data_IF_736969968128
#
_entry.id   IF_736969968128
#
_cell.length_a   1.000
_cell.length_b   1.000
_cell.length_c   1.000
_cell.angle_alpha   90.00
_cell.angle_beta   90.00
_cell.angle_gamma   90.00
#
_symmetry.space_group_name_H-M   'P 1'
#
loop_
_entity.id
_entity.type
_entity.pdbx_description
1 polymer ?
#
# COMPACT_ATOMS: atom_id res chain seq x y z
N UNK A 1 10.56 -21.31 14.66
CA UNK A 1 10.74 -20.03 14.97
C UNK A 1 11.03 -19.35 14.18
N UNK A 2 9.81 -18.60 13.39
CA UNK A 2 9.73 -17.33 11.93
C UNK A 2 10.64 -16.31 12.44
N UNK A 3 11.89 -16.50 11.92
CA UNK A 3 13.00 -15.33 12.18
C UNK A 3 12.07 -13.72 11.59
N UNK A 4 12.61 -12.88 11.93
CA UNK A 4 11.86 -11.84 11.92
C UNK A 4 12.46 -11.12 10.55
N UNK A 5 11.35 -10.93 9.80
CA UNK A 5 12.07 -10.37 8.66
C UNK A 5 12.15 -9.25 8.62
N UNK A 6 14.01 -8.64 8.00
CA UNK A 6 14.22 -7.79 8.36
C UNK A 6 13.36 -6.64 7.68
N UNK A 7 13.89 -5.20 7.86
CA UNK A 7 13.25 -4.06 6.92
C UNK A 7 13.78 -4.54 6.04
N UNK A 8 15.01 -4.66 5.84
CA UNK A 8 15.97 -4.31 3.96
C UNK A 8 15.60 -5.18 3.25
N UNK A 9 15.13 -6.84 3.75
CA UNK A 9 14.44 -7.59 3.05
C UNK A 9 13.06 -7.40 2.21
N UNK A 10 11.94 -6.34 3.21
CA UNK A 10 11.30 -6.21 2.76
C UNK A 10 11.01 -5.32 1.80
N UNK A 11 12.62 -3.90 2.27
CA UNK A 11 12.50 -2.86 1.05
C UNK A 11 12.97 -2.99 -0.31
N UNK A 12 13.74 -4.61 -0.01
CA UNK A 12 14.29 -5.17 -1.34
C UNK A 12 13.20 -5.54 -2.21
N UNK A 13 12.14 -6.34 -1.43
CA UNK A 13 11.17 -7.28 -2.25
C UNK A 13 10.01 -6.06 -2.77
N UNK A 14 9.79 -4.59 -2.20
CA UNK A 14 9.52 -3.48 -2.36
C UNK A 14 9.47 -3.17 -3.52
N UNK A 15 10.85 -2.53 -3.17
CA UNK A 15 11.80 -1.46 -4.64
C UNK A 15 11.86 -2.55 -5.85
N UNK A 16 11.90 -3.75 -5.97
CA UNK A 16 11.92 -4.83 -6.61
C UNK A 16 10.51 -3.90 -8.32
N UNK A 17 9.87 -3.48 -7.93
CA UNK A 17 8.52 -2.97 -8.67
C UNK A 17 8.91 -1.59 -8.99
N UNK A 18 8.75 -1.35 -10.36
CA UNK A 18 8.97 0.05 -10.88
C UNK A 18 8.20 0.81 -10.36
N UNK A 19 6.86 0.82 -10.26
CA UNK A 19 5.84 1.73 -9.73
C UNK A 19 6.31 1.89 -7.96
N UNK A 20 6.84 1.50 -7.44
CA UNK A 20 7.03 1.80 -5.92
C UNK A 20 8.13 2.05 -5.32
N UNK A 21 9.78 2.37 -6.77
CA UNK A 21 10.28 2.76 -7.23
C UNK A 21 10.47 4.51 -7.17
N UNK A 22 9.41 4.55 -8.41
CA UNK A 22 9.10 5.72 -8.92
C UNK A 22 8.11 6.34 -7.75
N UNK A 23 7.35 5.74 -7.22
CA UNK A 23 6.75 6.69 -5.79
C UNK A 23 7.53 6.69 -4.66
N UNK A 24 8.88 6.53 -4.34
CA UNK A 24 10.09 6.54 -3.76
C UNK A 24 9.92 5.95 -2.42
N UNK A 25 9.19 4.50 -2.34
CA UNK A 25 8.60 4.11 -1.32
C UNK A 25 10.22 3.52 -0.39
N UNK A 26 9.68 4.14 0.78
CA UNK A 26 10.74 3.29 1.83
C UNK A 26 10.15 2.64 3.30
N UNK A 27 10.26 1.62 3.58
CA UNK A 27 10.01 1.11 4.59
C UNK A 27 10.64 1.63 5.72
N UNK A 28 9.76 1.97 6.68
CA UNK A 28 9.62 2.52 8.11
C UNK A 28 9.56 1.64 9.32
N UNK A 29 8.73 0.88 8.94
CA UNK A 29 8.35 -0.33 10.19
C UNK A 29 7.77 -1.03 9.48
N UNK A 30 7.96 -2.36 10.17
CA UNK A 30 7.29 -3.86 9.58
C UNK A 30 7.25 -4.40 10.70
N UNK A 31 5.51 -5.19 10.85
CA UNK A 31 5.06 -5.79 11.98
C UNK A 31 4.65 -7.30 11.15
N UNK A 32 4.09 -8.37 12.12
CA UNK A 32 3.39 -9.15 11.89
C UNK A 32 2.41 -8.97 11.15
N UNK A 33 1.27 -7.91 11.02
CA UNK A 33 0.31 -7.82 10.31
C UNK A 33 0.22 -6.41 9.92
N UNK A 34 1.37 -5.62 10.24
CA UNK A 34 1.19 -3.80 10.38
C UNK A 34 2.35 -3.89 9.38
N UNK A 35 2.76 -2.74 8.44
CA UNK A 35 3.74 -1.72 7.47
C UNK A 35 3.31 -0.26 7.66
N UNK A 36 4.94 0.20 7.77
CA UNK A 36 4.77 1.84 7.25
C UNK A 36 5.61 2.06 6.67
N UNK A 37 4.98 3.35 5.45
CA UNK A 37 5.96 3.17 4.05
C UNK A 37 5.69 5.02 4.41
N UNK A 38 7.16 5.74 3.89
CA UNK A 38 7.31 6.64 3.53
C UNK A 38 7.35 6.79 1.90
N UNK A 39 6.80 7.96 1.25
CA UNK A 39 6.92 7.64 -0.23
C UNK A 39 7.36 9.50 -0.30
N UNK A 40 7.88 9.44 -0.75
CA UNK A 40 8.94 10.75 -1.14
C UNK A 40 8.09 11.76 -2.49
N UNK A 41 8.01 12.99 -2.02
CA UNK A 41 7.35 13.99 -2.93
C UNK A 41 7.97 13.97 -4.33
N UNK A 42 7.26 14.04 -4.87
CA UNK A 42 7.83 14.15 -6.71
C UNK A 42 7.07 15.51 -7.18
N UNK A 43 7.30 16.68 -8.07
CA UNK A 43 6.40 17.19 -9.12
C UNK A 43 5.14 16.30 -9.53
N UNK A 44 6.04 14.97 -10.13
CA UNK A 44 4.46 14.78 -11.29
C UNK A 44 3.93 14.35 -10.14
N UNK A 45 3.60 14.28 -9.41
CA UNK A 45 2.31 14.22 -8.11
C UNK A 45 1.23 14.93 -8.16
N UNK A 46 1.57 16.20 -8.56
CA UNK A 46 0.85 17.76 -8.65
C UNK A 46 -0.62 17.62 -9.70
N UNK A 47 -1.54 17.94 -8.83
CA UNK A 47 -2.58 18.26 -9.58
C UNK A 47 -2.69 19.21 -10.99
N UNK A 48 -2.64 20.25 -10.42
CA UNK A 48 -1.98 21.32 -11.06
C UNK A 48 -0.37 22.57 -11.07
N UNK A 49 -0.08 23.07 -11.63
CA UNK A 49 1.21 24.01 -11.78
C UNK A 49 0.94 25.23 -10.35
N UNK A 50 -0.19 25.36 -9.77
CA UNK A 50 -0.15 26.73 -8.83
C UNK A 50 -0.53 26.11 -7.37
N UNK A 51 -1.40 24.89 -6.97
CA UNK A 51 -1.84 24.43 -6.28
C UNK A 51 -0.92 23.15 -5.68
N UNK A 52 -0.35 22.71 -6.60
CA UNK A 52 0.35 21.73 -6.37
C UNK A 52 -0.15 20.50 -5.57
N UNK A 53 -1.33 20.12 -5.32
CA UNK A 53 -1.51 19.06 -4.53
C UNK A 53 -1.20 17.92 -5.07
N UNK A 54 -1.13 17.20 -3.88
CA UNK A 54 -0.99 15.58 -4.68
C UNK A 54 -2.42 15.37 -5.56
N UNK A 55 -2.17 14.61 -6.77
CA UNK A 55 -3.17 14.06 -7.19
C UNK A 55 -3.91 12.92 -6.35
N UNK A 56 -5.08 12.58 -6.23
CA UNK A 56 -6.49 11.91 -5.00
C UNK A 56 -5.56 10.47 -5.66
N UNK A 57 -5.24 10.14 -6.96
CA UNK A 57 -4.58 8.64 -7.60
C UNK A 57 -3.67 8.14 -6.71
N UNK A 58 -2.73 8.93 -6.40
CA UNK A 58 -0.87 9.05 -5.66
C UNK A 58 -1.87 8.04 -4.32
N UNK A 59 -2.62 8.73 -3.57
CA UNK A 59 -3.18 8.82 -2.14
C UNK A 59 -3.78 7.41 -2.49
N UNK A 60 -4.55 7.16 -3.74
CA UNK A 60 -5.15 6.13 -3.75
C UNK A 60 -4.11 4.70 -3.29
N UNK A 61 -3.37 4.82 -4.30
CA UNK A 61 -2.31 4.03 -4.39
C UNK A 61 -1.32 4.42 -3.45
N UNK A 62 -0.97 5.02 -2.25
CA UNK A 62 -0.60 4.30 -1.24
C UNK A 62 -1.29 3.87 -0.38
N UNK A 63 -2.71 3.96 -0.24
CA UNK A 63 -3.91 3.19 0.79
C UNK A 63 -3.86 1.66 0.02
N UNK A 64 -3.70 1.35 -1.01
CA UNK A 64 -3.89 0.22 -1.80
C UNK A 64 -2.33 -0.53 -1.30
N UNK A 65 -1.24 0.20 -1.86
CA UNK A 65 0.20 -0.20 -1.46
C UNK A 65 0.29 -0.77 0.14
N UNK A 66 -0.19 0.22 1.07
CA UNK A 66 0.70 -0.19 2.34
C UNK A 66 -0.72 -1.42 3.07
N UNK A 67 -1.61 -0.91 2.57
CA UNK A 67 -3.05 -2.28 2.88
C UNK A 67 -2.43 -3.65 2.37
N UNK A 68 -2.10 -3.57 1.05
CA UNK A 68 -1.31 -5.15 0.35
C UNK A 68 -0.15 -5.65 1.11
N UNK A 69 1.26 -4.45 1.40
CA UNK A 69 1.86 -4.87 1.93
C UNK A 69 2.16 -4.64 3.58
N UNK A 70 0.77 -5.06 4.44
CA UNK A 70 0.65 -5.25 5.52
C UNK A 70 0.62 -7.06 5.72
N UNK A 71 0.52 -7.32 5.12
CA UNK A 71 0.68 -8.67 5.00
C UNK A 71 1.98 -9.55 4.43
N UNK A 72 3.04 -8.79 4.09
CA UNK A 72 3.91 -9.05 3.61
C UNK A 72 5.00 -10.34 4.11
N UNK A 73 4.77 -10.43 5.75
CA UNK A 73 5.05 -11.70 6.22
C UNK A 73 4.52 -12.92 6.49
N UNK A 74 3.19 -12.77 5.34
CA UNK A 74 2.77 -14.06 5.36
C UNK A 74 2.83 -14.69 4.03
N UNK A 75 2.74 -13.39 2.91
CA UNK A 75 2.80 -13.89 1.56
C UNK A 75 4.55 -13.71 1.20
N UNK A 76 5.06 -13.02 1.40
CA UNK A 76 6.25 -12.40 0.90
C UNK A 76 6.14 -12.07 0.00
N UNK A 77 5.53 -11.15 -0.44
CA UNK A 77 5.29 -10.28 -1.85
C UNK A 77 4.15 -9.79 -1.69
N UNK A 78 3.48 -9.03 -2.81
CA UNK A 78 2.30 -8.38 -3.25
C UNK A 78 1.46 -9.36 -3.61
N UNK A 79 0.04 -9.03 -3.57
CA UNK A 79 -1.19 -9.81 -3.53
C UNK A 79 -2.17 -9.36 -4.46
N UNK A 80 -3.13 -9.81 -5.38
CA UNK A 80 -4.15 -8.92 -5.74
C UNK A 80 -5.14 -8.44 -5.20
N UNK A 81 -5.48 -7.14 -5.67
CA UNK A 81 -5.89 -5.92 -4.78
C UNK A 81 -7.55 -7.01 -5.71
N UNK A 82 -8.32 -7.16 -4.98
CA UNK A 82 -10.36 -7.20 -5.75
C UNK A 82 -10.92 -6.14 -6.12
N UNK A 83 -10.74 -5.14 -4.71
CA UNK A 83 -11.52 -3.72 -4.50
C UNK A 83 -10.53 -3.16 -3.61
N UNK A 84 -10.85 -1.65 -3.50
CA UNK A 84 -10.21 -1.32 -2.69
C UNK A 84 -11.32 0.47 -2.49
N UNK A 85 -11.57 0.35 -1.53
CA UNK A 85 -12.20 2.32 -1.19
C UNK A 85 -11.32 2.84 -0.61
N UNK A 86 -11.73 4.31 -1.13
CA UNK A 86 -10.59 4.83 -0.74
C UNK A 86 -11.61 6.52 -0.21
N UNK A 87 -11.26 7.02 1.02
CA UNK A 87 -12.02 8.16 1.64
C UNK A 87 -11.04 9.48 1.59
N UNK A 88 -11.31 10.33 0.94
CA UNK A 88 -10.35 11.58 1.16
C UNK A 88 -10.84 12.45 1.60
N UNK A 89 -10.03 12.95 3.35
CA UNK A 89 -10.07 13.75 4.15
C UNK A 89 -9.66 15.21 3.97
N UNK A 90 -8.93 15.31 3.55
CA UNK A 90 -7.78 16.55 3.46
C UNK A 90 -6.44 16.82 2.11
N UNK A 91 -6.81 17.78 1.41
CA UNK A 91 -5.81 18.11 0.39
C UNK A 91 -4.27 17.75 1.07
N UNK A 92 -3.55 17.17 -0.06
CA UNK A 92 -2.21 16.77 0.68
C UNK A 92 -1.57 17.82 -0.15
N UNK A 93 -0.90 18.97 0.55
CA UNK A 93 0.31 19.74 -0.01
C UNK A 93 1.48 19.35 -0.60
N UNK A 94 2.48 19.61 -0.76
CA UNK A 94 3.22 19.81 -1.22
C UNK A 94 4.37 18.92 -0.30
N UNK A 95 4.78 17.98 -0.39
CA UNK A 95 5.77 17.06 1.07
C UNK A 95 5.33 15.45 0.78
N UNK A 96 6.72 14.93 1.99
CA UNK A 96 6.70 13.10 1.75
C UNK A 96 5.20 13.00 2.48
N UNK A 97 5.15 11.86 2.67
CA UNK A 97 4.00 11.44 2.91
C UNK A 97 3.92 9.93 3.48
N UNK A 98 3.43 9.27 4.66
CA UNK A 98 3.54 8.29 5.39
C UNK A 98 2.13 7.43 5.05
N UNK A 99 2.16 6.42 5.10
CA UNK A 99 0.87 5.40 4.67
C UNK A 99 1.11 4.48 5.50
N UNK A 100 0.57 4.01 6.82
CA UNK A 100 0.22 2.76 7.45
C UNK A 100 -0.51 2.12 7.26
N UNK A 101 -0.33 0.64 6.76
CA UNK A 101 -1.46 -0.72 6.78
C UNK A 101 -0.97 -1.66 8.17
N UNK A 102 -2.38 -2.24 7.57
CA UNK A 102 -2.86 -3.28 8.95
C UNK A 102 -3.89 -3.76 8.10
N UNK A 103 -3.30 -5.64 8.54
CA UNK A 103 -4.05 -6.70 8.00
C UNK A 103 -5.44 -6.25 8.80
N UNK A 104 -6.77 -6.51 8.43
CA UNK A 104 -7.85 -6.53 9.31
C UNK A 104 -8.23 -8.12 9.79
N UNK A 105 -8.42 -8.65 8.57
CA UNK A 105 -8.53 -10.51 8.35
C UNK A 105 -7.91 -10.85 7.41
N UNK A 106 -7.25 -12.02 8.04
CA UNK A 106 -6.60 -13.25 6.83
C UNK A 106 -7.83 -14.46 6.67
N UNK A 107 -7.87 -14.90 5.52
CA UNK A 107 -8.33 -16.13 5.11
C UNK A 107 -7.53 -16.80 4.11
N UNK A 108 -7.94 -18.01 3.85
CA UNK A 108 -7.49 -18.52 2.89
C UNK A 108 -7.34 -18.34 1.33
N UNK A 109 -8.41 -17.29 1.10
CA UNK A 109 -8.46 -16.95 -0.29
C UNK A 109 -8.42 -16.07 -0.41
N UNK A 110 -9.05 -15.25 0.70
CA UNK A 110 -9.17 -13.28 0.52
C UNK A 110 -8.73 -12.86 1.98
N UNK A 111 -7.92 -11.83 1.90
CA UNK A 111 -7.89 -11.27 3.13
C UNK A 111 -8.35 -9.63 2.68
N UNK A 112 -8.72 -8.82 4.42
CA UNK A 112 -9.42 -8.11 4.46
C UNK A 112 -8.15 -6.91 5.10
N UNK A 113 -7.55 -5.34 4.28
CA UNK A 113 -6.40 -4.69 5.18
C UNK A 113 -7.27 -3.21 4.68
N UNK A 114 -6.71 -2.74 5.85
CA UNK A 114 -6.78 -0.96 5.87
C UNK A 114 -5.57 -0.33 5.33
N UNK A 115 -6.06 1.06 5.00
CA UNK A 115 -4.77 1.89 5.38
C UNK A 115 -5.32 3.46 5.26
N UNK A 116 -4.05 4.22 6.17
CA UNK A 116 -4.46 5.59 6.31
C UNK A 116 -3.04 6.38 5.92
N UNK A 117 -3.33 7.57 5.35
CA UNK A 117 -2.27 8.31 4.81
C UNK A 117 -2.04 9.53 5.00
N UNK A 118 -0.96 9.91 5.64
CA UNK A 118 -0.22 10.93 6.71
C UNK A 118 0.65 11.89 5.84
N UNK A 119 0.33 13.29 6.04
CA UNK A 119 1.18 14.29 5.90
C UNK A 119 2.35 13.45 6.69
N UNK A 120 3.43 14.53 6.72
CA UNK A 120 4.21 14.19 7.86
C UNK A 120 4.21 15.17 9.13
N UNK A 121 3.57 16.11 9.40
CA UNK A 121 2.87 16.70 10.33
C UNK A 121 2.16 15.66 11.31
N UNK A 122 1.43 14.37 10.65
CA UNK A 122 0.94 13.91 10.99
C UNK A 122 -1.08 13.94 11.16
N UNK A 123 -1.27 14.91 9.80
CA UNK A 123 -2.58 14.94 9.43
C UNK A 123 -3.09 14.16 8.39
N UNK A 124 -4.05 13.63 9.29
CA UNK A 124 -4.35 12.34 8.66
C UNK A 124 -5.00 12.86 6.74
N UNK A 125 -4.74 12.46 5.61
CA UNK A 125 -5.28 12.92 4.30
C UNK A 125 -5.73 11.74 3.30
N UNK A 126 -6.30 10.84 3.74
CA UNK A 126 -6.79 9.76 2.88
C UNK A 126 -6.70 8.36 3.93
N UNK A 127 -7.87 7.54 3.69
CA UNK A 127 -8.47 6.59 4.41
C UNK A 127 -8.50 5.54 3.51
N UNK A 128 -8.75 4.23 3.98
CA UNK A 128 -9.15 3.58 2.97
C UNK A 128 -8.85 1.84 3.40
N UNK A 129 -9.85 1.07 2.65
CA UNK A 129 -10.07 -0.98 3.23
C UNK A 129 -10.37 -1.15 1.83
N UNK A 130 -9.53 -2.57 1.33
CA UNK A 130 -9.13 -3.42 0.40
C UNK A 130 -9.59 -4.79 1.03
N UNK A 131 -10.39 -5.50 -0.48
CA UNK A 131 -10.11 -6.97 -0.36
C UNK A 131 -8.85 -7.31 -1.01
N UNK A 132 -7.83 -8.62 -0.70
CA UNK A 132 -6.77 -8.82 -1.55
C UNK A 132 -6.84 -10.52 -1.60
N UNK A 133 -6.56 -10.79 -2.98
CA UNK A 133 -6.58 -12.83 -2.98
C UNK A 133 -5.13 -13.10 -2.05
N UNK A 134 -5.53 -13.90 -1.05
CA UNK A 134 -4.52 -14.57 -0.88
C UNK A 134 -4.44 -15.95 -1.13
N UNK A 135 -5.13 -16.57 -2.10
CA UNK A 135 -5.47 -18.17 -2.52
C UNK A 135 -4.50 -18.07 -4.09
N UNK A 136 -4.71 -19.08 -4.34
CA UNK A 136 -3.44 -19.39 -5.79
C UNK A 136 -4.99 -18.41 -6.41
N UNK A 137 -3.60 -17.64 -7.33
CA UNK A 137 -4.36 -16.65 -8.65
C UNK A 137 -5.39 -17.89 -9.55
N UNK A 138 -6.59 -17.38 -10.25
CA UNK A 138 -7.48 -18.18 -11.11
C UNK A 138 -6.27 -18.63 -12.55
N UNK A 139 -6.03 -20.42 -12.99
CA UNK A 139 -5.28 -20.19 -13.83
C UNK A 139 -6.13 -19.90 -15.15
N UNK A 140 -5.59 -19.25 -16.04
CA UNK A 140 -5.86 -19.33 -17.41
C UNK A 140 -7.62 -20.03 -17.96
N UNK A 141 -7.13 -21.16 -17.17
CA UNK A 141 -8.02 -22.27 -17.95
C UNK A 141 -9.28 -23.03 -16.88
N UNK A 142 -9.59 -21.85 -15.85
CA UNK A 142 -10.37 -22.44 -15.13
C UNK A 142 -11.73 -21.64 -15.32
N UNK A 143 -12.01 -20.64 -16.13
CA UNK A 143 -13.25 -19.70 -17.01
C UNK A 143 -14.31 -20.54 -17.78
N UNK A 144 -13.67 -22.31 -18.22
CA UNK A 144 -14.61 -23.02 -19.02
C UNK A 144 -15.62 -23.70 -18.45
N UNK A 145 -15.82 -23.70 -16.88
CA UNK A 145 -16.19 -25.07 -16.46
C UNK A 145 -17.11 -24.38 -15.15
N UNK A 146 -17.84 -23.15 -15.23
CA UNK A 146 -19.02 -22.16 -14.53
C UNK A 146 -19.86 -21.96 -15.24
#
# INVERSE_FOLDING_TARGET
>A
MNRPVAIEEVQKLLTHHPYHRWLGLQVLAVDDDAIELKAAWREDWAVDLERRFTHGGVLAALVDIAADWSMVRRVHGPVLTIDLRVDYHAAALPGDLVARGRLIKWGDRFASAEAHVFNLDGKLLASGRGTFLTGPAPRRGDRQQA
#
